data_IF_356508809684
#
_entry.id   IF_356508809684
#
_cell.length_a   1.000
_cell.length_b   1.000
_cell.length_c   1.000
_cell.angle_alpha   90.00
_cell.angle_beta   90.00
_cell.angle_gamma   90.00
#
_symmetry.space_group_name_H-M   'P 1'
#
loop_
_entity.id
_entity.type
_entity.pdbx_description
1 polymer ?
#
# COMPACT_ATOMS: atom_id res chain seq x y z
N UNK A 1 -8.63 89.92 3.96
CA UNK A 1 -7.62 88.83 4.05
C UNK A 1 -8.17 88.27 5.38
N UNK A 2 -7.97 86.62 5.44
CA UNK A 2 -7.05 85.78 4.20
C UNK A 2 -7.91 84.49 4.37
N UNK A 3 -8.01 83.41 3.54
CA UNK A 3 -8.09 82.25 3.24
C UNK A 3 -7.10 81.48 3.82
N UNK A 4 -7.22 80.74 4.37
CA UNK A 4 -6.06 79.00 4.40
C UNK A 4 -6.77 78.17 5.03
N UNK A 5 -7.21 77.19 4.09
CA UNK A 5 -7.50 75.54 3.96
C UNK A 5 -6.28 75.32 4.49
N UNK A 6 -5.66 74.30 5.09
CA UNK A 6 -4.84 73.17 5.04
C UNK A 6 -5.65 71.69 5.52
N UNK A 7 -5.15 71.02 4.84
CA UNK A 7 -5.25 69.76 4.28
C UNK A 7 -4.45 68.52 5.52
N UNK A 8 -5.49 67.75 5.64
CA UNK A 8 -5.54 66.53 6.02
C UNK A 8 -4.04 66.01 5.97
N UNK A 9 -3.35 64.90 6.72
CA UNK A 9 -4.34 63.54 6.25
C UNK A 9 -4.50 62.12 7.91
N UNK A 10 -5.18 62.11 7.86
CA UNK A 10 -5.95 60.74 8.47
C UNK A 10 -4.88 59.75 7.95
N UNK A 11 -4.22 58.96 9.36
CA UNK A 11 -3.34 57.87 9.00
C UNK A 11 -3.60 56.51 8.29
N UNK A 12 -2.75 56.10 7.81
CA UNK A 12 -2.99 55.26 6.85
C UNK A 12 -3.81 54.16 6.80
N UNK A 13 -5.13 53.47 6.71
CA UNK A 13 -5.85 52.23 6.46
C UNK A 13 -4.68 51.84 5.63
N UNK A 14 -3.91 50.33 6.78
CA UNK A 14 -3.40 49.19 6.42
C UNK A 14 -4.25 48.69 6.03
N UNK A 15 -4.42 48.52 4.67
CA UNK A 15 -5.29 47.31 3.70
C UNK A 15 -4.47 45.82 4.07
N UNK A 16 -4.30 45.23 4.96
CA UNK A 16 -4.08 44.00 5.59
C UNK A 16 -4.64 43.17 4.07
N UNK A 17 -4.03 43.46 2.77
CA UNK A 17 -4.14 42.16 2.31
C UNK A 17 -4.32 40.71 1.78
N UNK A 18 -5.53 40.48 2.18
CA UNK A 18 -5.76 39.30 2.49
C UNK A 18 -5.67 38.74 1.14
N UNK A 19 -4.37 38.28 0.69
CA UNK A 19 -4.56 37.52 -0.45
C UNK A 19 -4.59 35.87 -0.91
N UNK A 20 -6.13 36.15 -0.71
CA UNK A 20 -6.78 35.01 -1.12
C UNK A 20 -5.98 33.89 -1.91
N UNK A 21 -5.45 32.87 -0.85
CA UNK A 21 -4.35 32.40 -1.61
C UNK A 21 -5.34 31.13 -2.76
N UNK A 22 -5.37 31.53 -4.10
CA UNK A 22 -5.76 30.86 -5.16
C UNK A 22 -5.67 28.86 -4.90
N UNK A 23 -6.60 28.13 -4.50
CA UNK A 23 -6.28 27.12 -3.72
C UNK A 23 -6.30 26.03 -5.09
N UNK A 24 -4.36 25.95 -5.34
CA UNK A 24 -4.31 25.25 -6.21
C UNK A 24 -4.36 23.55 -5.67
N UNK A 25 -5.38 22.57 -6.37
CA UNK A 25 -6.13 21.70 -6.52
C UNK A 25 -4.89 20.92 -6.64
N UNK A 26 -4.12 20.02 -6.06
CA UNK A 26 -3.23 18.62 -7.06
C UNK A 26 -3.90 17.75 -6.24
N UNK A 27 -4.31 16.55 -7.36
CA UNK A 27 -4.27 15.26 -6.80
C UNK A 27 -3.26 13.92 -7.09
N UNK A 28 -2.93 13.91 -5.94
CA UNK A 28 -2.15 12.13 -5.77
C UNK A 28 -2.83 11.20 -5.61
N UNK A 29 -2.79 10.31 -6.88
CA UNK A 29 -3.49 8.89 -7.06
C UNK A 29 -2.41 7.99 -6.62
N UNK A 30 -2.44 6.92 -5.42
CA UNK A 30 -1.51 5.52 -5.43
C UNK A 30 -1.80 4.84 -5.81
N UNK A 31 -1.25 4.14 -7.14
CA UNK A 31 -2.06 2.83 -7.55
C UNK A 31 -0.91 1.79 -7.28
N UNK A 32 -1.71 0.96 -6.66
CA UNK A 32 -1.29 -0.70 -6.52
C UNK A 32 -1.16 -1.72 -7.93
N UNK A 33 -0.54 -2.01 -8.22
CA UNK A 33 -0.68 -3.10 -9.54
C UNK A 33 0.26 -4.50 -9.30
N UNK A 34 -0.32 -5.16 -10.63
CA UNK A 34 0.38 -6.56 -10.73
C UNK A 34 1.74 -6.66 -11.93
N UNK A 35 2.92 -6.38 -11.75
CA UNK A 35 3.38 -6.92 -12.93
C UNK A 35 2.78 -7.93 -14.37
N UNK A 36 2.37 -8.96 -13.61
CA UNK A 36 1.72 -9.95 -14.66
C UNK A 36 0.27 -9.38 -15.56
N UNK A 37 0.57 -8.67 -15.01
CA UNK A 37 -1.08 -8.09 -16.11
C UNK A 37 -1.06 -6.30 -16.46
N UNK A 38 0.80 -6.41 -16.82
CA UNK A 38 1.16 -5.26 -17.92
C UNK A 38 1.25 -3.93 -16.98
N UNK A 39 2.19 -3.11 -17.64
CA UNK A 39 2.40 -1.23 -16.82
C UNK A 39 1.06 -1.11 -16.28
N UNK A 40 1.18 0.10 -15.80
CA UNK A 40 -0.29 0.88 -16.08
C UNK A 40 0.39 2.06 -17.33
N UNK A 41 -1.31 1.80 -17.56
CA UNK A 41 -1.27 2.74 -19.13
C UNK A 41 -2.30 4.15 -18.49
N UNK A 42 -1.27 5.27 -18.23
CA UNK A 42 -2.41 6.17 -17.89
C UNK A 42 -2.36 7.03 -19.31
N UNK A 43 -3.79 7.03 -20.02
CA UNK A 43 -4.24 7.66 -20.74
C UNK A 43 -4.88 9.30 -20.94
N UNK A 44 -4.44 10.15 -20.70
CA UNK A 44 -4.77 11.40 -19.94
C UNK A 44 -4.34 12.95 -21.27
N UNK A 45 -4.97 13.58 -21.66
CA UNK A 45 -4.52 15.01 -22.05
C UNK A 45 -4.17 16.39 -20.71
N UNK A 46 -2.88 16.19 -20.54
CA UNK A 46 -2.56 17.13 -19.64
C UNK A 46 -2.18 17.32 -18.68
N UNK A 47 -0.56 17.32 -18.11
CA UNK A 47 -0.51 17.21 -16.88
C UNK A 47 -0.89 16.19 -15.67
N UNK A 48 -0.27 14.97 -16.34
CA UNK A 48 -0.15 13.62 -15.23
C UNK A 48 1.44 13.56 -15.15
N UNK A 49 2.09 13.97 -14.35
CA UNK A 49 3.41 13.00 -13.75
C UNK A 49 3.31 11.73 -12.94
N UNK A 50 4.18 10.71 -13.40
CA UNK A 50 3.98 9.56 -12.87
C UNK A 50 5.46 9.08 -12.14
N UNK A 51 5.59 8.13 -11.55
CA UNK A 51 6.66 7.50 -10.86
C UNK A 51 5.89 6.22 -10.40
N UNK A 52 6.85 5.19 -10.66
CA UNK A 52 6.61 3.42 -10.72
C UNK A 52 8.11 3.18 -9.60
N UNK A 53 7.30 2.49 -8.55
CA UNK A 53 8.25 1.37 -7.75
C UNK A 53 7.70 0.26 -7.94
N UNK A 54 9.31 -0.94 -7.76
CA UNK A 54 8.81 -2.13 -8.10
C UNK A 54 9.00 -2.39 -6.55
N UNK A 55 8.31 -3.04 -5.69
CA UNK A 55 8.44 -3.66 -4.39
C UNK A 55 8.38 -5.36 -4.59
N UNK A 56 8.97 -6.07 -5.49
CA UNK A 56 9.30 -7.59 -5.89
C UNK A 56 10.00 -8.35 -5.52
N UNK A 57 11.21 -7.19 -4.71
CA UNK A 57 12.52 -7.51 -4.10
C UNK A 57 12.14 -7.82 -2.59
N UNK A 58 11.09 -6.87 -2.14
CA UNK A 58 10.58 -7.51 -0.92
C UNK A 58 10.13 -8.60 -0.53
N UNK A 59 10.48 -9.08 0.31
CA UNK A 59 10.06 -11.00 0.95
C UNK A 59 8.59 -10.75 1.15
N UNK A 60 8.70 -12.08 0.41
CA UNK A 60 6.86 -12.53 0.15
C UNK A 60 6.15 -12.91 1.57
N UNK A 61 4.89 -12.15 2.00
CA UNK A 61 4.19 -12.42 3.06
C UNK A 61 4.24 -14.14 2.66
N UNK A 62 4.18 -14.76 4.27
CA UNK A 62 3.63 -16.28 4.91
C UNK A 62 2.82 -16.72 3.70
N UNK A 63 2.73 -18.02 3.02
CA UNK A 63 1.57 -18.37 2.35
C UNK A 63 0.63 -18.98 2.72
N UNK A 64 0.22 -19.05 3.92
CA UNK A 64 -1.02 -19.33 4.92
C UNK A 64 -1.45 -17.72 5.12
N UNK A 65 -0.76 -16.66 4.91
CA UNK A 65 -1.82 -15.65 4.64
C UNK A 65 -2.02 -14.68 3.65
N UNK A 66 -1.16 -15.38 2.40
CA UNK A 66 -1.65 -14.81 0.99
C UNK A 66 -2.70 -15.45 0.39
N UNK A 67 -3.54 -16.66 0.97
CA UNK A 67 -4.42 -17.48 0.68
C UNK A 67 -5.88 -16.85 1.20
N UNK A 68 -5.78 -16.25 2.37
CA UNK A 68 -6.88 -15.56 3.21
C UNK A 68 -7.28 -14.27 3.08
N UNK A 69 -6.04 -13.52 2.67
CA UNK A 69 -5.74 -11.63 3.10
C UNK A 69 -5.17 -11.72 1.90
N UNK A 70 -5.19 -10.12 1.40
CA UNK A 70 -4.64 -9.25 0.54
C UNK A 70 -4.12 -8.14 1.49
N UNK A 71 -3.33 -7.51 0.33
CA UNK A 71 -2.58 -5.91 1.29
C UNK A 71 -3.50 -4.99 2.27
N UNK A 72 -5.09 -5.04 2.05
CA UNK A 72 -5.93 -4.63 2.57
C UNK A 72 -6.56 -5.04 4.00
N UNK A 73 -5.65 -6.24 4.42
CA UNK A 73 -6.14 -6.38 5.57
C UNK A 73 -4.84 -5.82 6.89
N UNK A 74 -5.03 -5.30 7.81
CA UNK A 74 -4.39 -4.75 8.73
C UNK A 74 -3.24 -6.10 9.09
N UNK A 75 -3.64 -7.34 9.17
CA UNK A 75 -2.66 -8.83 9.55
C UNK A 75 -1.58 -8.67 8.38
N UNK A 76 -2.19 -8.44 7.08
CA UNK A 76 -1.05 -8.66 6.29
C UNK A 76 0.03 -7.52 6.23
N UNK A 77 -0.43 -6.76 6.49
CA UNK A 77 0.17 -5.54 6.38
C UNK A 77 1.57 -4.79 7.48
N UNK A 78 0.67 -5.60 8.57
CA UNK A 78 2.01 -5.79 9.65
C UNK A 78 2.92 -6.89 9.49
N UNK A 79 2.78 -7.66 8.87
CA UNK A 79 3.59 -8.74 8.37
C UNK A 79 4.20 -8.48 7.37
N UNK A 80 4.11 -7.57 6.37
CA UNK A 80 5.01 -6.98 5.41
C UNK A 80 5.79 -6.06 6.07
N UNK A 81 5.42 -5.05 7.11
CA UNK A 81 6.23 -4.05 7.58
C UNK A 81 7.39 -4.68 8.51
N UNK A 82 6.56 -5.64 8.83
CA UNK A 82 7.86 -6.45 10.39
C UNK A 82 9.17 -6.48 9.30
N UNK A 83 9.41 -6.34 8.21
CA UNK A 83 10.53 -6.87 7.11
C UNK A 83 11.12 -5.23 7.28
N UNK A 84 12.76 -5.13 7.95
CA UNK A 84 13.33 -3.63 7.75
C UNK A 84 13.50 -3.56 6.59
N UNK A 85 13.92 -4.47 5.47
CA UNK A 85 13.60 -3.78 3.78
C UNK A 85 12.82 -3.32 3.37
N UNK A 86 11.50 -3.98 3.62
CA UNK A 86 10.24 -3.39 3.66
C UNK A 86 9.85 -2.10 4.31
N UNK A 87 10.15 -1.77 5.23
CA UNK A 87 10.10 -0.39 6.16
C UNK A 87 10.63 0.88 5.36
N UNK A 88 12.18 0.06 4.87
CA UNK A 88 13.38 0.97 4.74
C UNK A 88 12.93 1.49 3.26
N UNK A 89 12.34 0.48 2.13
CA UNK A 89 12.09 0.45 1.11
C UNK A 89 10.46 1.31 0.89
N UNK A 90 9.70 1.46 2.10
CA UNK A 90 8.52 2.34 2.02
C UNK A 90 9.09 3.75 2.51
N UNK A 91 9.80 4.38 3.54
CA UNK A 91 10.62 5.15 3.78
C UNK A 91 10.93 6.18 2.27
N UNK A 92 11.77 5.29 1.88
CA UNK A 92 12.79 5.93 0.63
C UNK A 92 11.33 6.45 -0.25
N UNK A 93 10.21 5.44 -0.79
CA UNK A 93 8.92 5.85 -1.27
C UNK A 93 8.21 7.17 -0.99
N UNK A 94 8.40 7.06 -0.13
CA UNK A 94 7.25 8.32 1.07
C UNK A 94 8.58 9.83 0.47
N UNK A 95 9.55 9.72 0.41
CA UNK A 95 10.61 11.02 0.60
C UNK A 95 10.37 11.01 -1.01
N UNK A 96 11.01 10.29 -1.96
CA UNK A 96 10.37 10.77 -3.04
C UNK A 96 9.32 11.07 -3.43
N UNK A 97 7.91 10.55 -3.14
CA UNK A 97 6.66 11.00 -3.53
C UNK A 97 6.80 12.41 -2.88
N UNK A 98 6.92 12.93 -1.77
CA UNK A 98 6.70 14.21 -0.67
C UNK A 98 7.70 15.28 -1.93
N UNK A 99 9.28 14.51 -2.73
CA UNK A 99 10.22 15.34 -2.83
C UNK A 99 9.51 16.04 -4.58
N UNK A 100 8.77 15.43 -4.92
CA UNK A 100 7.82 15.51 -6.21
C UNK A 100 6.58 16.35 -6.27
N UNK A 101 5.70 16.31 -5.07
CA UNK A 101 4.96 17.10 -4.59
C UNK A 101 5.16 18.56 -4.54
N UNK A 102 6.62 18.81 -3.49
CA UNK A 102 6.84 19.81 -3.88
C UNK A 102 7.58 20.38 -4.82
N UNK A 103 8.24 19.62 -5.74
CA UNK A 103 8.35 20.47 -7.10
C UNK A 103 7.09 21.09 -8.12
N UNK A 104 6.02 19.93 -8.13
CA UNK A 104 5.51 20.09 -8.69
C UNK A 104 4.46 21.64 -8.31
N UNK A 105 4.16 21.73 -6.92
CA UNK A 105 4.01 22.74 -5.97
C UNK A 105 4.71 23.79 -6.84
N UNK A 106 5.84 24.19 -6.34
CA UNK A 106 6.88 25.37 -6.82
C UNK A 106 6.95 25.67 -7.96
N UNK A 107 6.66 24.62 -9.17
CA UNK A 107 6.73 24.84 -10.64
C UNK A 107 5.53 25.58 -10.99
N UNK A 108 4.07 25.37 -10.04
CA UNK A 108 2.85 26.10 -10.18
C UNK A 108 2.86 27.31 -9.65
N UNK A 109 3.66 27.57 -8.57
CA UNK A 109 3.97 29.04 -7.94
C UNK A 109 4.71 30.22 -8.88
N UNK A 110 5.82 29.51 -9.36
CA UNK A 110 6.35 30.66 -10.63
C UNK A 110 5.36 31.07 -11.65
N UNK A 111 4.75 29.63 -12.43
CA UNK A 111 3.99 29.93 -13.11
C UNK A 111 2.98 31.74 -12.90
N UNK A 112 2.28 31.43 -11.85
CA UNK A 112 1.21 32.68 -11.38
C UNK A 112 1.99 33.64 -11.16
N UNK A 113 3.49 34.12 -11.16
CA UNK A 113 3.95 35.51 -10.78
C UNK A 113 4.20 36.02 -12.08
N UNK A 114 4.20 35.60 -12.79
CA UNK A 114 4.85 35.96 -14.36
C UNK A 114 4.15 36.75 -16.01
N UNK A 115 2.74 36.34 -16.07
CA UNK A 115 2.59 36.72 -17.26
C UNK A 115 1.08 36.51 -16.57
N UNK A 116 0.46 38.12 -17.54
CA UNK A 116 -0.90 38.02 -17.57
C UNK A 116 -1.42 37.44 -18.71
N UNK A 117 -2.63 36.51 -17.98
CA UNK A 117 -3.76 35.50 -19.09
C UNK A 117 -3.22 34.27 -18.90
N UNK A 118 -4.53 32.87 -18.30
CA UNK A 118 -4.12 31.93 -18.87
C UNK A 118 -5.31 31.79 -19.58
N UNK A 119 -4.75 31.24 -21.29
CA UNK A 119 -5.47 30.74 -22.20
C UNK A 119 -6.23 28.98 -22.23
N UNK A 120 -5.92 28.36 -21.32
CA UNK A 120 -5.94 27.47 -21.06
C UNK A 120 -6.54 27.18 -19.39
N UNK A 121 -7.50 26.27 -18.94
CA UNK A 121 -8.19 25.91 -17.84
C UNK A 121 -6.37 25.08 -17.39
N UNK A 122 -5.92 25.62 -16.35
CA UNK A 122 -4.59 24.84 -15.54
C UNK A 122 -5.33 23.96 -14.72
N UNK A 123 -5.77 23.11 -15.26
CA UNK A 123 -6.50 21.55 -14.98
C UNK A 123 -5.44 21.28 -13.67
N UNK A 124 -5.70 20.16 -12.77
CA UNK A 124 -5.53 19.36 -11.39
C UNK A 124 -4.40 18.98 -12.27
N UNK A 125 -2.88 19.32 -11.16
CA UNK A 125 -1.97 18.68 -11.73
C UNK A 125 -2.06 17.08 -10.86
N UNK A 126 -2.18 16.18 -11.77
CA UNK A 126 -2.33 14.86 -11.17
C UNK A 126 -0.69 13.89 -11.15
N UNK A 127 -0.43 13.85 -9.80
CA UNK A 127 0.70 12.79 -9.40
C UNK A 127 0.29 11.37 -9.11
N UNK A 128 0.41 10.27 -10.69
CA UNK A 128 0.32 9.33 -10.28
C UNK A 128 1.58 8.33 -9.30
N UNK A 129 1.29 7.48 -8.15
CA UNK A 129 2.34 6.79 -7.78
C UNK A 129 1.79 5.14 -8.32
N UNK A 130 2.78 5.06 -9.13
CA UNK A 130 2.46 3.05 -9.19
C UNK A 130 3.14 2.23 -8.58
N UNK A 131 2.38 1.71 -7.51
CA UNK A 131 3.22 0.50 -6.58
C UNK A 131 2.80 -0.97 -7.28
N UNK A 132 4.10 -1.55 -7.70
CA UNK A 132 4.32 -2.53 -8.92
C UNK A 132 4.55 -3.77 -7.61
N UNK A 133 3.85 -4.95 -7.39
CA UNK A 133 4.35 -6.26 -7.25
C UNK A 133 4.07 -7.07 -8.09
N UNK A 134 4.20 -8.45 -8.58
CA UNK A 134 4.15 -9.50 -8.93
C UNK A 134 2.67 -9.79 -9.81
N UNK A 135 1.53 -9.51 -8.89
CA UNK A 135 0.18 -10.52 -8.98
C UNK A 135 -0.41 -8.96 -8.86
N UNK A 136 -0.21 -7.72 -7.78
CA UNK A 136 -1.16 -6.76 -7.53
C UNK A 136 -2.05 -6.89 -6.20
N UNK A 137 -1.48 -7.87 -5.55
CA UNK A 137 -2.76 -8.28 -4.33
C UNK A 137 -2.01 -8.25 -3.02
N UNK A 138 -1.09 -7.77 -2.36
CA UNK A 138 -0.32 -8.23 -1.37
C UNK A 138 0.56 -6.79 -0.96
N UNK A 139 1.92 -7.24 -1.92
CA UNK A 139 3.43 -6.61 -1.40
C UNK A 139 2.89 -5.12 -1.95
N UNK A 140 2.59 -4.82 -3.04
CA UNK A 140 1.84 -3.37 -3.51
C UNK A 140 1.07 -3.09 -3.14
N UNK A 141 -0.50 -3.51 -2.54
CA UNK A 141 -1.28 -3.21 -2.01
C UNK A 141 -0.65 -2.75 -0.14
N UNK A 142 -0.15 -3.28 0.31
CA UNK A 142 0.23 -3.07 1.91
C UNK A 142 1.00 -2.03 1.94
N UNK A 143 1.86 -1.63 0.34
CA UNK A 143 2.43 -0.44 0.03
C UNK A 143 1.67 0.95 0.55
N UNK A 144 0.96 0.45 -0.74
CA UNK A 144 0.05 1.69 -1.62
C UNK A 144 -0.55 2.10 0.09
N UNK A 145 -1.00 1.41 0.74
CA UNK A 145 -2.16 1.83 1.66
C UNK A 145 -1.22 2.32 3.23
N UNK A 146 0.15 1.63 3.45
CA UNK A 146 0.96 2.27 4.25
C UNK A 146 1.19 3.58 3.83
N UNK A 147 2.01 4.28 2.36
CA UNK A 147 2.20 5.37 1.81
C UNK A 147 1.20 6.38 2.30
N UNK A 148 -0.22 6.38 1.85
CA UNK A 148 -1.13 7.20 1.91
C UNK A 148 -1.49 7.16 3.29
N UNK A 149 -1.48 6.57 4.63
CA UNK A 149 -1.06 6.65 5.79
C UNK A 149 -0.05 7.76 6.63
N UNK A 150 1.04 7.73 5.35
CA UNK A 150 2.19 8.23 5.77
C UNK A 150 2.17 9.90 4.35
N UNK A 151 1.57 9.87 3.84
CA UNK A 151 1.62 11.15 3.20
C UNK A 151 0.49 12.06 3.76
N UNK A 152 0.71 13.10 4.62
CA UNK A 152 -0.08 14.22 5.75
C UNK A 152 -0.72 14.63 4.03
N UNK A 153 -2.26 14.95 4.20
CA UNK A 153 -2.86 15.88 2.44
C UNK A 153 -2.74 17.19 3.90
N UNK A 154 -1.67 18.42 3.04
CA UNK A 154 -1.83 19.19 3.29
C UNK A 154 -2.94 20.04 2.66
N UNK A 155 -3.63 20.92 2.79
CA UNK A 155 -4.93 21.34 1.73
C UNK A 155 -5.05 21.79 0.86
N UNK A 156 -3.63 21.33 -0.10
CA UNK A 156 -3.88 21.62 -1.56
C UNK A 156 -3.72 20.21 -1.85
N UNK A 157 -3.51 19.09 -1.39
CA UNK A 157 -3.70 18.01 -2.15
C UNK A 157 -4.74 17.00 -1.23
N UNK A 158 -5.30 16.58 -2.40
CA UNK A 158 -6.08 15.20 -2.22
C UNK A 158 -5.88 13.77 -2.66
N UNK A 159 -5.65 13.36 -2.06
CA UNK A 159 -4.93 11.77 -1.92
C UNK A 159 -6.07 10.32 -2.21
N UNK A 160 -6.03 10.21 -3.22
CA UNK A 160 -6.97 9.06 -3.33
C UNK A 160 -5.68 7.47 -3.77
N UNK A 161 -6.43 6.21 -3.03
CA UNK A 161 -5.94 4.84 -3.37
C UNK A 161 -6.67 4.26 -4.36
N UNK A 162 -5.88 3.24 -5.31
CA UNK A 162 -6.84 2.22 -5.91
C UNK A 162 -5.90 1.29 -6.03
N UNK A 163 -6.35 0.14 -6.24
CA UNK A 163 -5.76 -1.34 -6.18
C UNK A 163 -6.73 -2.15 -7.86
N UNK A 164 -5.84 -1.79 -8.82
CA UNK A 164 -5.89 -2.39 -9.52
C UNK A 164 -6.79 -4.06 -10.25
N UNK A 165 -5.67 -4.71 -9.29
CA UNK A 165 -6.52 -6.18 -9.59
C UNK A 165 -7.08 -6.21 -8.10
N UNK A 166 -7.99 -5.13 -7.37
CA UNK A 166 -9.09 -5.96 -6.38
C UNK A 166 -10.31 -4.50 -6.28
N UNK A 167 -10.32 -4.10 -7.92
CA UNK A 167 -11.22 -2.61 -7.62
C UNK A 167 -12.16 -3.92 -8.38
N UNK A 168 -12.42 -5.04 -8.83
CA UNK A 168 -13.35 -6.03 -9.00
C UNK A 168 -13.94 -6.90 -8.18
N UNK A 169 -13.65 -6.34 -6.61
CA UNK A 169 -14.09 -7.37 -5.49
C UNK A 169 -15.21 -6.37 -4.52
N UNK A 170 -15.26 -5.45 -5.00
CA UNK A 170 -16.32 -4.26 -4.04
C UNK A 170 -17.63 -4.22 -4.48
N UNK A 171 -17.86 -4.95 -5.73
CA UNK A 171 -19.00 -4.82 -6.07
C UNK A 171 -19.88 -6.16 -5.36
N UNK A 172 -19.07 -6.74 -4.67
CA UNK A 172 -19.63 -8.25 -3.93
C UNK A 172 -19.64 -8.32 -2.56
N UNK A 173 -19.22 -7.13 -1.69
CA UNK A 173 -19.02 -7.48 -0.58
C UNK A 173 -19.50 -6.04 0.46
N UNK A 174 -20.91 -6.05 0.33
CA UNK A 174 -21.29 -5.29 1.47
C UNK A 174 -21.93 -6.38 2.66
N UNK A 175 -20.99 -7.11 3.28
CA UNK A 175 -21.19 -7.96 4.18
C UNK A 175 -20.36 -7.55 5.20
N UNK A 176 -20.34 -6.49 6.52
CA UNK A 176 -19.19 -6.55 6.97
C UNK A 176 -19.00 -7.67 7.98
N UNK A 177 -17.72 -7.45 8.48
CA UNK A 177 -17.44 -8.30 9.75
C UNK A 177 -16.62 -6.95 10.65
N UNK A 178 -17.43 -6.91 11.64
CA UNK A 178 -17.01 -6.07 12.75
C UNK A 178 -16.38 -6.92 13.35
N UNK A 179 -15.05 -6.30 13.97
CA UNK A 179 -14.20 -6.54 14.85
C UNK A 179 -14.76 -6.96 15.79
N UNK A 180 -15.46 -8.08 17.10
CA UNK A 180 -16.00 -7.82 18.02
C UNK A 180 -15.34 -8.85 19.27
N UNK A 181 -14.31 -8.57 19.81
CA UNK A 181 -14.22 -9.19 20.91
C UNK A 181 -15.83 -9.94 21.71
N UNK A 182 -15.86 -11.26 21.88
CA UNK A 182 -16.80 -11.76 22.48
C UNK A 182 -16.44 -13.20 22.93
N UNK A 183 -15.28 -13.55 24.14
CA UNK A 183 -15.61 -14.76 24.81
C UNK A 183 -17.02 -14.97 25.28
N UNK A 184 -16.95 -15.96 24.76
CA UNK A 184 -18.18 -16.95 25.93
C UNK A 184 -19.60 -17.20 24.86
N UNK A 185 -19.88 -18.73 25.25
CA UNK A 185 -21.23 -19.20 24.44
C UNK A 185 -21.24 -20.68 23.89
N UNK A 186 -21.04 -21.26 25.04
CA UNK A 186 -21.53 -23.06 25.01
C UNK A 186 -22.19 -23.40 23.42
N UNK A 187 -22.27 -24.24 22.47
CA UNK A 187 -23.31 -24.27 21.27
C UNK A 187 -22.74 -25.85 20.64
N UNK A 188 -23.60 -26.81 21.32
CA UNK A 188 -22.85 -27.95 20.72
C UNK A 188 -23.87 -28.47 19.23
N UNK A 189 -23.21 -28.85 17.95
CA UNK A 189 -23.88 -29.93 17.14
C UNK A 189 -23.36 -29.49 15.64
N UNK A 190 -22.42 -30.56 14.89
CA UNK A 190 -22.36 -30.61 13.81
C UNK A 190 -21.51 -31.53 13.48
N UNK A 191 -21.70 -32.73 12.94
CA UNK A 191 -21.02 -34.03 12.09
C UNK A 191 -19.63 -33.81 11.57
N UNK A 192 -18.79 -34.16 11.77
CA UNK A 192 -17.86 -35.82 11.93
C UNK A 192 -18.24 -35.81 10.17
N UNK A 193 -17.05 -35.65 9.31
CA UNK A 193 -16.42 -36.45 8.14
C UNK A 193 -14.93 -36.13 8.13
N UNK A 194 -13.99 -36.70 9.04
CA UNK A 194 -12.68 -36.76 8.28
C UNK A 194 -11.50 -37.43 9.88
N UNK A 195 -12.12 -38.59 10.04
CA UNK A 195 -11.79 -39.90 10.75
C UNK A 195 -11.94 -41.07 10.68
N UNK A 196 -11.43 -41.10 9.25
CA UNK A 196 -12.06 -42.57 8.52
C UNK A 196 -10.57 -42.68 7.59
N UNK A 197 -9.53 -42.09 8.05
CA UNK A 197 -8.24 -42.60 7.67
C UNK A 197 -6.72 -42.68 7.81
N UNK A 198 -6.77 -43.11 9.64
CA UNK A 198 -6.25 -43.19 10.43
C UNK A 198 -6.12 -44.54 11.64
N UNK A 199 -6.81 -45.40 11.23
CA UNK A 199 -6.90 -46.47 11.66
C UNK A 199 -6.71 -47.72 10.63
N UNK A 200 -6.43 -47.63 8.98
CA UNK A 200 -5.78 -48.45 8.59
C UNK A 200 -4.61 -48.51 8.62
N UNK A 201 -3.59 -48.17 8.98
CA UNK A 201 -2.19 -48.23 9.15
C UNK A 201 -1.93 -49.29 10.32
N UNK A 202 -2.44 -49.72 11.05
CA UNK A 202 -2.08 -50.41 12.25
C UNK A 202 -2.71 -51.57 12.82
N UNK A 203 -3.27 -52.32 11.41
CA UNK A 203 -3.12 -53.80 11.99
C UNK A 203 -2.40 -54.38 10.86
N UNK A 204 -1.76 -54.62 10.59
CA UNK A 204 -0.66 -55.33 9.31
C UNK A 204 0.59 -55.41 9.13
N UNK A 205 1.28 -56.05 10.18
CA UNK A 205 2.95 -56.33 10.47
C UNK A 205 3.21 -57.01 12.25
N UNK A 206 2.98 -58.09 11.91
CA UNK A 206 2.54 -58.85 13.35
C UNK A 206 3.26 -60.36 12.62
N UNK A 207 4.07 -61.19 13.37
CA UNK A 207 4.65 -62.50 13.05
C UNK A 207 4.66 -63.39 12.02
N UNK A 208 6.21 -63.67 11.77
CA UNK A 208 6.69 -65.13 11.33
C UNK A 208 7.77 -64.97 9.95
N UNK A 209 9.37 -65.30 10.57
CA UNK A 209 9.58 -66.41 11.40
C UNK A 209 11.11 -66.26 11.58
N UNK A 210 11.98 -66.33 12.95
CA UNK A 210 12.39 -67.62 13.53
C UNK A 210 13.28 -68.56 12.33
N UNK A 211 14.36 -68.75 12.31
CA UNK A 211 15.34 -69.68 12.01
C UNK A 211 16.79 -69.19 12.43
N UNK A 212 18.11 -69.50 12.78
CA UNK A 212 18.61 -70.48 13.46
C UNK A 212 19.84 -71.14 12.70
N UNK A 213 21.06 -70.56 12.94
CA UNK A 213 22.09 -71.59 12.95
C UNK A 213 22.94 -71.09 11.47
N UNK A 214 24.27 -70.94 11.49
CA UNK A 214 25.04 -71.37 11.78
C UNK A 214 26.52 -70.61 11.36
N UNK A 215 27.83 -70.72 11.93
CA UNK A 215 29.36 -71.19 12.65
C UNK A 215 30.31 -69.95 11.98
N UNK A 216 31.44 -69.91 12.46
CA UNK A 216 32.80 -69.71 12.68
C UNK A 216 33.59 -69.06 11.46
N UNK A 217 34.62 -68.48 12.57
CA UNK A 217 36.01 -68.44 12.41
C UNK A 217 36.67 -67.33 10.92
N UNK A 218 37.83 -66.69 10.90
CA UNK A 218 39.00 -66.62 11.32
C UNK A 218 39.89 -65.77 11.34
N UNK A 219 40.80 -65.37 12.37
CA UNK A 219 42.38 -64.47 12.15
C UNK A 219 41.91 -63.14 12.36
N UNK A 220 42.42 -62.18 13.14
CA UNK A 220 44.04 -62.14 13.88
C UNK A 220 44.96 -61.68 12.36
N UNK A 221 45.29 -60.53 12.57
CA UNK A 221 46.53 -59.92 12.56
C UNK A 221 47.06 -58.40 12.77
N UNK A 222 47.87 -58.09 13.31
CA UNK A 222 48.39 -56.59 13.37
C UNK A 222 49.30 -56.38 11.66
N UNK A 223 49.24 -54.60 11.85
CA UNK A 223 50.22 -54.29 10.83
C UNK A 223 50.48 -52.61 11.37
#
# INVERSE_FOLDING_TARGET
MENCDDDDPVSETEVSSTKAKAVSNFELAIVSYGHSNGPLTLSGPGTVEQLTFSVRDIKNPPAKLRKTHTGLSSHLRKEVMANKAAAARLSFITEAVRAKMREMRLAREEVDTSTETPLYPTGPSILVVGIMCERGKHRSVAFAEELSRKIRADGCWIVSVQHRELSSLSDRQGGGIEDEHSLGGDGRAGHKHRRQRDLERKKGRSSAGRSVQEAVADAEEDA
#
